data_IF_168790488953
#
_entry.id   IF_168790488953
#
_cell.length_a   1.000
_cell.length_b   1.000
_cell.length_c   1.000
_cell.angle_alpha   90.00
_cell.angle_beta   90.00
_cell.angle_gamma   90.00
#
_symmetry.space_group_name_H-M   'P 1'
#
loop_
_entity.id
_entity.type
_entity.pdbx_description
1 polymer ?
#
# COMPACT_ATOMS: atom_id res chain seq x y z
N UNK A 1 -15.79 -25.19 2.62
CA UNK A 1 -15.18 -24.38 3.41
C UNK A 1 -14.72 -22.74 3.05
N UNK A 2 -15.38 -21.73 3.14
CA UNK A 2 -15.06 -20.79 2.65
C UNK A 2 -14.11 -20.18 2.60
N UNK A 3 -12.96 -20.43 3.40
CA UNK A 3 -11.60 -19.66 3.90
C UNK A 3 -10.74 -20.23 2.38
N UNK A 4 -10.65 -21.25 1.38
CA UNK A 4 -9.91 -21.61 0.55
C UNK A 4 -9.71 -20.69 -0.57
N UNK A 5 -10.84 -19.83 -0.90
CA UNK A 5 -10.35 -19.29 -2.08
C UNK A 5 -9.80 -17.87 -1.57
N UNK A 6 -9.64 -17.59 -0.64
CA UNK A 6 -8.79 -16.33 0.10
C UNK A 6 -7.57 -16.37 0.00
N UNK A 7 -6.95 -17.96 0.18
CA UNK A 7 -5.71 -18.33 0.30
C UNK A 7 -5.30 -18.19 -1.27
N UNK A 8 -5.91 -18.74 -2.45
CA UNK A 8 -5.57 -18.13 -3.82
C UNK A 8 -5.70 -17.10 -3.93
N UNK A 9 -6.65 -16.38 -3.43
CA UNK A 9 -6.86 -14.78 -3.57
C UNK A 9 -5.29 -14.47 -3.45
N UNK A 10 -5.21 -14.66 -1.76
CA UNK A 10 -3.57 -14.11 -1.31
C UNK A 10 -2.31 -14.46 -1.69
N UNK A 11 -2.24 -15.87 -2.92
CA UNK A 11 -1.23 -16.05 -3.29
C UNK A 11 -0.73 -15.07 -4.49
N UNK A 12 -1.99 -15.67 -5.17
CA UNK A 12 -2.02 -14.57 -6.70
C UNK A 12 -1.75 -13.25 -6.61
N UNK A 13 -2.49 -12.32 -5.72
CA UNK A 13 -2.39 -11.06 -5.36
C UNK A 13 -0.92 -10.80 -4.64
N UNK A 14 -0.33 -11.50 -3.92
CA UNK A 14 1.12 -11.40 -3.82
C UNK A 14 1.85 -11.57 -4.67
N UNK A 15 1.73 -12.41 -5.62
CA UNK A 15 2.59 -13.14 -6.23
C UNK A 15 2.17 -11.69 -7.86
N UNK A 16 1.24 -11.46 -7.79
CA UNK A 16 0.98 -10.26 -8.98
C UNK A 16 1.83 -8.92 -8.21
N UNK A 17 1.56 -8.52 -7.02
CA UNK A 17 2.16 -7.13 -6.75
C UNK A 17 3.46 -7.36 -6.20
N UNK A 18 4.15 -8.44 -6.43
CA UNK A 18 5.56 -8.38 -5.97
C UNK A 18 6.54 -8.93 -7.39
N UNK A 19 5.42 -9.06 -8.89
CA UNK A 19 6.45 -9.09 -10.09
C UNK A 19 5.84 -7.17 -10.53
N UNK A 20 4.76 -6.92 -10.09
CA UNK A 20 4.80 -5.52 -10.68
C UNK A 20 5.78 -4.61 -9.90
N UNK A 21 5.78 -4.95 -8.43
CA UNK A 21 7.34 -4.13 -7.99
C UNK A 21 8.79 -4.28 -8.39
N UNK A 22 8.81 -6.03 -9.21
CA UNK A 22 10.29 -6.25 -9.64
C UNK A 22 10.18 -5.25 -11.10
N UNK A 23 9.05 -5.09 -11.78
CA UNK A 23 8.86 -4.41 -12.89
C UNK A 23 9.15 -2.87 -12.96
N UNK A 24 8.23 -2.46 -11.39
CA UNK A 24 8.05 -0.89 -11.18
C UNK A 24 10.12 -0.95 -10.96
N UNK A 25 10.84 -1.55 -10.48
CA UNK A 25 12.40 -1.50 -9.99
C UNK A 25 13.21 -1.34 -11.37
N UNK A 26 12.88 -2.64 -12.18
CA UNK A 26 13.90 -2.92 -13.25
C UNK A 26 13.68 -2.45 -14.72
N UNK A 27 12.02 -2.34 -15.04
CA UNK A 27 11.89 -1.55 -16.28
C UNK A 27 11.36 -3.07 -16.68
N UNK A 28 11.56 -4.13 -16.44
CA UNK A 28 11.00 -5.58 -17.01
C UNK A 28 9.82 -5.93 -17.52
N UNK A 29 9.32 -5.77 -18.50
CA UNK A 29 8.09 -5.99 -18.89
C UNK A 29 7.65 -7.55 -18.95
N UNK A 30 8.45 -8.05 -18.86
CA UNK A 30 7.91 -9.52 -18.76
C UNK A 30 7.33 -9.38 -16.92
N UNK A 31 8.01 -9.32 -16.04
CA UNK A 31 6.94 -8.99 -15.00
C UNK A 31 6.20 -7.99 -14.85
N UNK A 32 5.89 -7.16 -15.72
CA UNK A 32 4.41 -6.49 -16.13
C UNK A 32 3.39 -7.23 -16.23
N UNK A 33 3.54 -8.39 -17.58
CA UNK A 33 3.09 -9.34 -18.10
C UNK A 33 2.24 -10.47 -17.00
N UNK A 34 3.35 -10.59 -16.43
CA UNK A 34 2.69 -11.63 -15.03
C UNK A 34 2.10 -11.14 -14.38
N UNK A 35 2.66 -9.90 -13.55
CA UNK A 35 1.58 -9.15 -12.73
C UNK A 35 0.37 -8.77 -13.33
N UNK A 36 0.16 -8.26 -14.48
CA UNK A 36 -1.27 -7.74 -15.03
C UNK A 36 -1.88 -9.40 -15.33
N UNK A 37 -1.26 -10.73 -15.85
CA UNK A 37 -2.53 -11.92 -15.94
C UNK A 37 -2.36 -12.19 -14.78
N UNK A 38 -2.00 -12.13 -13.25
CA UNK A 38 -1.78 -12.81 -12.50
C UNK A 38 -3.15 -11.93 -11.77
N UNK A 39 -2.72 -10.59 -11.43
CA UNK A 39 -4.21 -9.16 -11.12
C UNK A 39 -5.35 -9.62 -12.09
N UNK A 40 -5.41 -9.87 -13.36
CA UNK A 40 -6.55 -10.28 -14.33
C UNK A 40 -7.49 -11.63 -13.89
N UNK A 41 -6.77 -12.24 -12.62
CA UNK A 41 -7.18 -13.79 -12.34
C UNK A 41 -7.69 -13.51 -10.88
N UNK A 42 -7.38 -12.73 -10.49
CA UNK A 42 -8.06 -12.09 -9.08
C UNK A 42 -9.58 -11.90 -9.08
N UNK A 43 -10.40 -11.09 -10.10
CA UNK A 43 -11.80 -11.42 -10.20
C UNK A 43 -12.57 -12.46 -10.35
N UNK A 44 -11.07 -13.51 -10.93
CA UNK A 44 -12.12 -14.90 -11.80
C UNK A 44 -12.07 -15.84 -10.20
N UNK A 45 -11.37 -15.71 -9.41
CA UNK A 45 -10.77 -16.53 -7.91
C UNK A 45 -12.61 -16.16 -6.90
N UNK A 46 -12.25 -14.69 -7.05
CA UNK A 46 -13.36 -14.09 -5.89
C UNK A 46 -13.71 -12.70 -6.43
N UNK A 47 -14.84 -12.22 -6.18
CA UNK A 47 -16.05 -10.73 -6.70
C UNK A 47 -14.74 -10.11 -5.78
N UNK A 48 -14.38 -10.07 -4.61
CA UNK A 48 -13.50 -9.16 -3.44
C UNK A 48 -11.84 -8.64 -4.37
N UNK A 49 -11.74 -10.03 -5.61
CA UNK A 49 -10.43 -9.96 -6.21
C UNK A 49 -10.47 -8.46 -7.04
N UNK A 50 -12.08 -7.96 -7.79
CA UNK A 50 -12.03 -6.86 -8.26
C UNK A 50 -11.24 -6.18 -7.92
N UNK A 51 -11.40 -5.41 -6.56
CA UNK A 51 -10.59 -4.44 -5.32
C UNK A 51 -8.71 -4.75 -5.39
N UNK A 52 -9.04 -5.90 -5.38
CA UNK A 52 -7.21 -5.76 -5.15
C UNK A 52 -6.71 -5.49 -6.58
N UNK A 53 -7.22 -6.06 -7.81
CA UNK A 53 -6.67 -5.92 -9.34
C UNK A 53 -6.85 -4.34 -9.11
N UNK A 54 -7.75 -3.42 -8.95
CA UNK A 54 -7.76 -2.17 -9.00
C UNK A 54 -6.40 -1.64 -8.48
N UNK A 55 -6.09 -1.97 -7.24
CA UNK A 55 -5.10 -1.36 -6.72
C UNK A 55 -3.74 -1.41 -7.46
N UNK A 56 -3.40 -2.73 -8.15
CA UNK A 56 -2.74 -3.31 -8.92
C UNK A 56 -2.58 -2.53 -10.28
N UNK A 57 -3.54 -2.18 -10.65
CA UNK A 57 -4.10 -1.25 -11.53
C UNK A 57 -3.24 0.20 -11.68
N UNK A 58 -3.87 0.94 -10.36
CA UNK A 58 -3.18 2.39 -9.95
C UNK A 58 -1.94 2.23 -9.58
N UNK A 59 -1.18 1.11 -9.25
CA UNK A 59 -0.05 0.75 -9.28
C UNK A 59 0.64 0.75 -10.54
N UNK A 60 0.42 0.46 -11.81
CA UNK A 60 1.19 0.46 -13.09
C UNK A 60 0.83 1.76 -13.28
N UNK A 61 -0.68 2.74 -13.51
CA UNK A 61 -0.89 4.07 -13.88
C UNK A 61 0.39 4.96 -13.05
N UNK A 62 0.84 4.85 -11.72
CA UNK A 62 1.33 5.98 -10.84
C UNK A 62 2.86 5.66 -11.47
N UNK A 63 2.88 4.19 -12.21
CA UNK A 63 4.98 4.08 -12.50
C UNK A 63 4.29 4.65 -14.05
N UNK A 64 3.79 4.13 -14.58
CA UNK A 64 3.62 4.54 -16.23
C UNK A 64 3.16 6.26 -16.53
N UNK A 65 2.43 6.87 -15.82
CA UNK A 65 2.13 8.23 -15.73
C UNK A 65 3.60 9.58 -15.58
N UNK A 66 4.17 8.20 -14.24
CA UNK A 66 4.83 9.29 -13.02
C UNK A 66 4.33 10.58 -12.62
N UNK A 67 5.01 12.01 -13.50
CA UNK A 67 4.34 13.08 -12.69
C UNK A 67 2.64 13.30 -13.02
N UNK A 68 2.27 12.54 -13.75
CA UNK A 68 1.33 12.86 -14.92
C UNK A 68 0.06 12.35 -14.11
N UNK A 69 0.72 11.33 -13.07
CA UNK A 69 -0.45 10.73 -12.20
C UNK A 69 -0.90 11.32 -11.08
N UNK A 70 -0.31 12.33 -10.72
CA UNK A 70 -0.70 13.37 -9.94
C UNK A 70 -1.62 14.71 -10.50
N UNK A 71 -1.53 14.82 -11.62
CA UNK A 71 -2.48 15.46 -12.28
C UNK A 71 -4.15 14.55 -12.71
N UNK A 72 -3.79 13.25 -12.84
CA UNK A 72 -5.00 12.61 -13.49
C UNK A 72 -5.61 12.48 -11.75
N UNK A 73 -4.69 12.53 -10.87
CA UNK A 73 -5.47 12.39 -9.50
C UNK A 73 -5.96 13.44 -8.91
N UNK A 74 -5.90 14.40 -9.56
CA UNK A 74 -6.28 15.94 -8.46
C UNK A 74 -7.60 16.20 -9.91
N UNK A 75 -7.55 16.10 -11.02
CA UNK A 75 -8.55 15.80 -12.09
C UNK A 75 -9.53 14.66 -10.97
N UNK A 76 -9.27 13.45 -10.77
CA UNK A 76 -10.32 12.48 -10.45
C UNK A 76 -10.98 13.02 -9.35
N UNK A 77 -9.97 13.69 -7.87
CA UNK A 77 -10.77 14.25 -7.09
C UNK A 77 -11.58 15.65 -7.07
N UNK A 78 -11.33 16.46 -8.33
CA UNK A 78 -11.76 17.21 -8.63
C UNK A 78 -13.16 17.04 -9.35
N UNK A 79 -13.36 15.97 -10.42
CA UNK A 79 -14.62 15.41 -10.57
C UNK A 79 -15.09 14.63 -9.59
N UNK A 80 -14.77 14.03 -8.33
CA UNK A 80 -15.59 13.45 -7.16
C UNK A 80 -16.27 14.38 -6.72
N UNK A 81 -15.76 15.68 -6.58
CA UNK A 81 -16.46 16.51 -5.41
C UNK A 81 -17.10 16.99 -6.13
N UNK A 82 -17.57 17.12 -7.90
CA UNK A 82 -18.18 17.58 -8.28
C UNK A 82 -19.41 17.07 -8.69
N UNK A 83 -18.95 15.86 -8.42
CA UNK A 83 -20.04 14.11 -8.60
C UNK A 83 -20.89 14.44 -7.32
N UNK A 84 -20.15 14.44 -6.17
CA UNK A 84 -20.83 14.47 -5.05
C UNK A 84 -21.70 15.78 -4.90
N UNK A 85 -21.41 16.59 -5.20
CA UNK A 85 -22.20 17.90 -5.32
C UNK A 85 -23.48 17.78 -5.88
N UNK A 86 -23.09 17.12 -7.50
CA UNK A 86 -24.40 16.86 -8.46
C UNK A 86 -25.41 16.01 -7.31
N UNK A 87 -24.89 15.19 -6.30
CA UNK A 87 -25.94 14.45 -6.44
C UNK A 87 -25.90 12.35 -6.63
N UNK A 88 -25.00 12.61 -7.08
CA UNK A 88 -24.50 11.64 -8.09
C UNK A 88 -24.72 11.67 -9.65
N UNK A 89 -24.55 10.35 -10.06
CA UNK A 89 -24.80 9.91 -11.78
C UNK A 89 -25.84 8.82 -11.30
N UNK A 90 -27.05 8.51 -12.28
CA UNK A 90 -27.66 7.68 -12.82
C UNK A 90 -28.16 7.40 -14.04
N UNK A 91 -27.57 6.29 -14.50
CA UNK A 91 -27.76 5.90 -15.92
C UNK A 91 -28.63 4.76 -15.69
N UNK A 92 -29.90 4.23 -16.39
CA UNK A 92 -30.19 3.14 -16.55
C UNK A 92 -30.49 2.21 -14.78
N UNK A 93 -29.96 1.57 -15.19
CA UNK A 93 -29.90 0.20 -14.24
C UNK A 93 -28.66 0.63 -13.42
N UNK A 94 -27.66 2.14 -13.95
CA UNK A 94 -26.23 2.07 -12.61
C UNK A 94 -26.44 3.22 -11.66
N UNK A 95 -26.55 3.10 -10.78
CA UNK A 95 -26.79 4.29 -9.83
C UNK A 95 -25.53 4.26 -8.89
N UNK A 96 -25.19 5.35 -9.20
CA UNK A 96 -23.09 6.00 -8.21
C UNK A 96 -23.46 7.03 -7.65
N UNK A 97 -24.34 6.90 -6.67
CA UNK A 97 -24.22 8.48 -5.49
C UNK A 97 -23.77 8.08 -4.26
N UNK A 98 -23.82 9.52 -3.67
CA UNK A 98 -23.34 9.71 -2.36
C UNK A 98 -23.60 8.80 -1.22
N UNK A 99 -24.79 8.32 -1.57
CA UNK A 99 -25.74 7.37 -0.47
C UNK A 99 -25.78 5.65 -0.93
N UNK A 100 -25.73 5.44 -2.24
CA UNK A 100 -25.80 4.82 -3.11
C UNK A 100 -24.87 4.02 -4.33
N UNK A 101 -24.32 2.72 -4.31
CA UNK A 101 -23.43 2.62 -5.53
C UNK A 101 -24.33 1.34 -5.64
N UNK A 102 -25.03 0.77 -6.48
CA UNK A 102 -25.78 -0.14 -7.27
C UNK A 102 -25.26 -0.29 -8.72
N UNK A 103 -24.81 -1.41 -9.16
CA UNK A 103 -24.24 -1.79 -10.16
C UNK A 103 -24.52 -2.99 -10.51
N UNK A 104 -24.93 -2.84 -11.89
CA UNK A 104 -25.17 -4.46 -12.44
C UNK A 104 -24.51 -5.80 -12.11
N UNK A 105 -24.69 -6.83 -11.92
CA UNK A 105 -24.01 -7.81 -11.54
C UNK A 105 -22.93 -7.56 -10.19
N UNK A 106 -22.98 -6.74 -9.99
CA UNK A 106 -22.09 -5.97 -8.85
C UNK A 106 -22.79 -6.47 -7.59
N UNK A 107 -24.29 -5.29 -7.63
CA UNK A 107 -24.83 -5.51 -6.34
C UNK A 107 -25.30 -4.00 -5.83
N UNK A 108 -25.68 -4.19 -4.53
CA UNK A 108 -26.17 -3.11 -3.87
C UNK A 108 -25.25 -2.40 -2.81
N UNK A 109 -24.75 -1.72 -2.76
CA UNK A 109 -24.04 -1.25 -1.55
C UNK A 109 -24.58 0.40 -0.92
N UNK A 110 -25.02 0.36 0.13
CA UNK A 110 -26.08 1.39 0.62
C UNK A 110 -24.20 2.37 1.56
N UNK A 111 -24.08 3.44 1.34
CA UNK A 111 -22.87 4.05 1.74
C UNK A 111 -23.10 4.71 3.33
N UNK A 112 -22.66 4.77 4.75
CA UNK A 112 -23.11 5.60 5.34
C UNK A 112 -22.28 4.96 6.41
N UNK A 113 -21.87 5.81 6.87
CA UNK A 113 -20.28 6.44 7.96
C UNK A 113 -20.70 5.58 9.22
N UNK A 114 -20.32 4.32 10.21
CA UNK A 114 -20.34 3.92 10.95
C UNK A 114 -19.17 4.04 11.69
N UNK A 115 -19.30 4.39 13.30
CA UNK A 115 -18.05 4.60 14.22
C UNK A 115 -17.24 3.34 14.43
N UNK A 116 -17.04 1.82 13.76
CA UNK A 116 -16.69 1.01 14.36
C UNK A 116 -15.43 1.33 15.08
N UNK A 117 -14.73 2.28 14.86
CA UNK A 117 -13.13 2.49 15.67
C UNK A 117 -12.72 1.72 16.44
N UNK A 118 -14.15 1.32 17.91
CA UNK A 118 -13.18 0.52 18.55
C UNK A 118 -13.03 -1.24 18.69
N UNK A 119 -14.10 -1.82 17.94
CA UNK A 119 -13.73 -3.02 16.94
C UNK A 119 -12.49 -3.32 16.11
N UNK A 120 -12.21 -2.25 15.00
CA UNK A 120 -11.22 -2.42 14.70
C UNK A 120 -9.68 -2.33 15.09
N UNK A 121 -9.76 -0.76 15.97
CA UNK A 121 -8.53 -1.03 17.02
C UNK A 121 -8.27 -2.14 17.55
N UNK A 122 -9.35 -2.84 18.18
CA UNK A 122 -9.30 -3.95 19.10
C UNK A 122 -8.86 -4.86 18.39
N UNK A 123 -9.12 -5.24 17.36
CA UNK A 123 -8.89 -6.88 16.49
C UNK A 123 -7.31 -6.31 15.55
N UNK A 124 -7.29 -4.92 15.26
CA UNK A 124 -5.48 -4.72 14.53
C UNK A 124 -4.91 -4.71 15.68
N UNK A 125 -5.08 -3.99 16.85
CA UNK A 125 -3.94 -3.91 18.24
C UNK A 125 -3.63 -5.49 19.15
N UNK A 126 -4.77 -6.09 19.58
CA UNK A 126 -4.95 -6.86 20.53
C UNK A 126 -5.29 -8.62 19.72
N UNK A 127 -5.90 -8.18 18.67
CA UNK A 127 -6.76 -9.30 17.99
C UNK A 127 -5.25 -10.15 16.74
N UNK A 128 -5.21 -11.59 17.42
CA UNK A 128 -4.53 -11.95 16.21
C UNK A 128 -2.77 -11.86 15.78
N UNK A 129 -2.32 -12.21 14.78
CA UNK A 129 -1.00 -11.62 14.37
C UNK A 129 -0.70 -10.51 13.52
N UNK A 130 -2.08 -9.72 13.41
CA UNK A 130 -2.27 -8.43 12.43
C UNK A 130 -1.35 -6.98 13.56
N UNK A 131 -0.83 -7.20 14.49
CA UNK A 131 -0.67 -6.09 15.00
C UNK A 131 0.94 -5.64 14.41
N UNK A 132 1.64 -6.24 13.87
CA UNK A 132 2.90 -6.34 13.24
C UNK A 132 2.65 -5.52 11.89
N UNK A 133 1.57 -5.66 11.08
CA UNK A 133 1.14 -5.02 10.05
C UNK A 133 0.75 -3.78 9.94
N UNK A 134 0.55 -3.20 11.61
CA UNK A 134 -0.11 -1.80 11.77
C UNK A 134 0.86 -0.87 12.28
N UNK A 135 2.08 -1.49 12.35
CA UNK A 135 3.38 -0.98 12.86
C UNK A 135 4.08 -0.65 11.08
N UNK A 136 3.80 -1.48 10.08
CA UNK A 136 4.36 -1.12 8.98
C UNK A 136 3.19 0.19 8.06
N UNK A 137 1.98 0.92 8.40
CA UNK A 137 1.56 1.78 7.74
C UNK A 137 2.05 3.25 8.33
N UNK A 138 2.65 3.98 9.47
CA UNK A 138 3.16 4.56 9.40
C UNK A 138 4.62 4.51 8.50
N UNK A 139 5.89 3.13 8.47
CA UNK A 139 6.62 2.88 7.99
C UNK A 139 6.61 3.17 6.28
N UNK A 140 5.67 2.72 5.79
CA UNK A 140 5.31 3.00 4.38
C UNK A 140 4.65 4.52 4.20
N UNK A 141 3.95 5.51 5.29
CA UNK A 141 3.96 7.04 5.10
C UNK A 141 5.23 7.88 4.89
N UNK A 142 5.88 7.08 5.94
CA UNK A 142 7.81 8.03 6.16
C UNK A 142 8.44 7.65 4.21
N UNK A 143 8.10 6.28 4.12
CA UNK A 143 8.81 6.03 2.42
C UNK A 143 8.04 6.64 1.44
N UNK A 144 6.95 7.57 1.64
CA UNK A 144 6.50 8.33 0.70
C UNK A 144 7.03 9.41 0.88
N UNK A 145 7.40 10.16 2.11
CA UNK A 145 7.41 11.62 2.33
C UNK A 145 8.82 11.59 2.42
N UNK A 146 9.87 10.70 2.52
CA UNK A 146 11.04 11.26 2.98
C UNK A 146 12.03 10.30 1.57
N UNK A 147 12.35 11.96 0.48
CA UNK A 147 13.00 11.22 -0.99
C UNK A 147 14.01 10.31 -0.78
N UNK A 148 14.69 10.32 0.14
CA UNK A 148 16.18 9.73 0.29
C UNK A 148 15.63 8.21 0.66
N UNK A 149 14.57 7.78 0.83
CA UNK A 149 13.78 6.02 1.19
C UNK A 149 13.82 5.93 -0.98
N UNK A 150 12.67 6.64 -0.83
CA UNK A 150 12.43 6.35 -2.31
C UNK A 150 13.72 6.26 -3.95
N UNK A 151 14.96 7.22 -3.22
CA UNK A 151 15.59 7.42 -4.24
C UNK A 151 16.89 5.84 -3.82
N UNK A 152 16.80 5.21 -2.67
CA UNK A 152 17.42 4.17 -2.21
C UNK A 152 16.49 3.08 -2.85
N UNK A 153 15.46 2.64 -2.76
CA UNK A 153 14.73 1.56 -3.02
C UNK A 153 13.58 1.62 -3.68
N UNK A 154 13.32 2.07 -4.78
CA UNK A 154 12.07 2.33 -5.83
C UNK A 154 11.35 1.49 -5.39
N UNK A 155 11.04 0.38 -5.14
CA UNK A 155 10.36 -0.96 -4.91
C UNK A 155 9.51 -0.55 -3.57
N UNK A 156 10.73 -0.14 -2.56
CA UNK A 156 9.74 0.60 -1.52
C UNK A 156 8.49 1.43 -1.50
N UNK A 157 8.91 3.07 -2.44
CA UNK A 157 8.30 3.53 -2.80
C UNK A 157 6.86 3.18 -2.84
N UNK A 158 6.23 2.24 -4.67
CA UNK A 158 5.30 2.05 -5.15
C UNK A 158 5.09 0.76 -4.42
N UNK A 159 5.79 0.11 -3.42
CA UNK A 159 5.08 -0.70 -2.65
C UNK A 159 4.47 -0.12 -1.39
N UNK A 160 4.91 1.64 -0.70
CA UNK A 160 4.72 1.61 0.18
C UNK A 160 2.63 2.11 -0.36
N UNK A 161 3.01 2.80 -1.83
CA UNK A 161 1.54 3.24 -2.72
C UNK A 161 0.41 2.20 -2.55
N UNK A 162 0.98 0.91 -2.56
CA UNK A 162 -0.08 -0.09 -2.96
C UNK A 162 -0.55 -0.67 -1.62
N UNK A 163 -0.02 -0.54 -0.90
CA UNK A 163 -0.15 -1.02 0.27
C UNK A 163 -1.00 0.10 1.23
N UNK A 164 -0.60 1.61 1.01
CA UNK A 164 -1.92 2.59 1.40
C UNK A 164 -3.00 2.58 0.51
N UNK A 165 -3.07 2.16 -0.45
CA UNK A 165 -4.33 1.96 -1.27
C UNK A 165 -5.28 0.78 -0.62
N UNK A 166 -4.54 -0.22 -0.19
CA UNK A 166 -5.18 -1.42 0.29
C UNK A 166 -5.75 -1.16 1.41
N UNK A 167 -5.01 -0.04 2.26
CA UNK A 167 -5.16 0.14 3.63
C UNK A 167 -6.87 1.00 3.39
N UNK A 168 -6.60 2.23 2.37
CA UNK A 168 -7.80 3.09 2.04
C UNK A 168 -8.77 2.30 1.68
N UNK A 169 -8.50 1.04 0.84
CA UNK A 169 -9.54 0.07 0.54
C UNK A 169 -10.81 -0.57 1.72
N UNK A 170 -9.67 -1.11 2.97
CA UNK A 170 -10.16 -1.65 3.90
C UNK A 170 -11.03 -0.40 4.87
N UNK A 171 -10.50 0.82 4.79
CA UNK A 171 -11.12 1.77 5.48
C UNK A 171 -12.30 2.17 5.19
N UNK A 172 -12.64 2.32 3.73
CA UNK A 172 -14.12 2.29 3.16
C UNK A 172 -14.98 1.43 3.32
N UNK A 173 -14.30 0.23 2.85
CA UNK A 173 -15.23 -0.66 3.33
C UNK A 173 -15.91 -1.42 4.39
N UNK A 174 -14.97 -0.97 5.74
CA UNK A 174 -15.11 -1.30 6.98
C UNK A 174 -15.63 -0.07 7.81
N UNK A 175 -16.22 0.72 7.45
CA UNK A 175 -16.04 2.57 8.00
C UNK A 175 -17.31 2.80 7.26
N UNK A 176 -17.53 2.73 5.67
CA UNK A 176 -18.28 3.34 4.62
C UNK A 176 -19.31 2.61 4.10
N UNK A 177 -19.48 1.53 4.39
CA UNK A 177 -20.23 0.19 3.83
C UNK A 177 -21.21 -0.35 4.65
N UNK A 178 -21.99 -1.25 4.38
CA UNK A 178 -22.75 -2.32 5.31
C UNK A 178 -21.42 -3.59 5.89
N UNK A 179 -20.96 -3.36 4.81
CA UNK A 179 -19.16 -4.68 6.02
C UNK A 179 -19.08 -3.95 7.24
N UNK A 180 -18.96 -2.59 7.31
CA UNK A 180 -19.25 -2.14 8.89
C UNK A 180 -19.46 -3.71 9.96
N UNK A 181 -20.73 -3.90 10.05
CA UNK A 181 -20.90 -5.07 10.62
C UNK A 181 -20.53 -6.06 10.69
N UNK A 182 -19.93 -6.60 9.89
CA UNK A 182 -18.91 -8.01 9.44
C UNK A 182 -17.43 -7.72 10.30
N UNK A 183 -17.18 -6.13 10.84
CA UNK A 183 -15.88 -5.96 11.39
C UNK A 183 -16.13 -6.49 12.76
N UNK A 184 -17.38 -6.22 13.75
CA UNK A 184 -17.53 -6.89 14.83
C UNK A 184 -17.19 -8.29 15.13
N UNK A 185 -17.81 -9.08 14.33
CA UNK A 185 -17.37 -10.52 14.08
C UNK A 185 -16.23 -10.55 13.80
N UNK A 186 -14.80 -9.86 13.43
CA UNK A 186 -13.39 -10.14 13.30
C UNK A 186 -13.09 -11.27 12.15
N UNK A 187 -14.09 -11.74 11.61
CA UNK A 187 -13.58 -12.97 10.70
C UNK A 187 -13.76 -12.04 9.48
N UNK A 188 -14.64 -11.68 8.98
CA UNK A 188 -14.35 -10.85 7.65
C UNK A 188 -12.90 -9.53 7.83
N UNK A 189 -12.66 -9.20 8.45
CA UNK A 189 -11.71 -8.38 8.96
C UNK A 189 -10.02 -9.00 8.75
N UNK A 190 -9.72 -10.67 9.59
CA UNK A 190 -8.73 -11.62 9.26
C UNK A 190 -9.13 -11.76 7.85
N UNK A 191 -9.72 -12.37 7.46
CA UNK A 191 -9.30 -13.01 6.00
C UNK A 191 -9.53 -11.61 5.16
N UNK A 192 -9.32 -10.40 5.18
CA UNK A 192 -8.99 -9.21 4.07
C UNK A 192 -8.09 -9.05 4.61
N UNK A 193 -7.60 -8.94 5.85
CA UNK A 193 -5.81 -8.75 6.30
C UNK A 193 -4.88 -9.91 5.87
N UNK A 194 -5.58 -10.78 5.47
CA UNK A 194 -4.59 -12.24 4.71
C UNK A 194 -4.16 -11.77 3.61
N UNK A 195 -5.24 -11.40 2.69
CA UNK A 195 -4.73 -10.85 1.25
C UNK A 195 -3.44 -10.13 1.13
N UNK A 196 -3.48 -9.28 2.03
CA UNK A 196 -2.56 -7.58 1.93
C UNK A 196 -1.42 -8.91 2.55
N UNK A 197 -1.28 -9.74 2.86
CA UNK A 197 0.16 -10.08 4.48
C UNK A 197 1.12 -10.23 3.51
N UNK A 198 1.26 -10.76 2.12
CA UNK A 198 2.53 -11.44 1.42
C UNK A 198 3.41 -9.82 1.61
N UNK A 199 2.10 -8.37 0.61
CA UNK A 199 2.76 -7.52 0.45
C UNK A 199 3.29 -6.97 1.55
N UNK A 200 2.99 -6.94 2.57
CA UNK A 200 3.50 -5.92 3.83
C UNK A 200 4.61 -7.01 4.22
N UNK A 201 4.56 -8.43 3.93
CA UNK A 201 5.81 -9.00 4.69
C UNK A 201 7.06 -8.77 3.65
N UNK A 202 7.12 -8.19 2.28
CA UNK A 202 7.53 -8.24 1.94
C UNK A 202 8.43 -6.84 1.99
N UNK A 203 7.58 -5.77 2.29
CA UNK A 203 7.65 -4.38 2.45
C UNK A 203 8.51 -4.07 4.15
N UNK A 204 8.43 -5.31 4.78
CA UNK A 204 9.28 -5.63 5.98
C UNK A 204 10.64 -5.72 5.68
N UNK A 205 11.14 -7.15 4.71
CA UNK A 205 11.98 -7.29 4.31
C UNK A 205 12.60 -6.07 3.35
N UNK A 206 12.22 -5.23 2.35
CA UNK A 206 12.80 -4.16 1.73
C UNK A 206 13.34 -3.16 2.74
N UNK A 207 12.16 -2.89 3.55
CA UNK A 207 12.74 -1.73 4.66
C UNK A 207 13.97 -2.16 5.56
N UNK A 208 13.93 -3.26 6.19
CA UNK A 208 15.10 -4.01 6.91
C UNK A 208 16.74 -4.01 5.91
N UNK A 209 16.42 -4.32 4.53
CA UNK A 209 17.64 -4.38 3.54
C UNK A 209 18.20 -2.74 3.79
N UNK A 210 17.00 -1.82 3.50
CA UNK A 210 17.45 -0.01 3.18
C UNK A 210 17.98 0.09 4.52
N UNK A 211 17.51 -0.01 5.76
CA UNK A 211 18.11 0.26 6.86
C UNK A 211 19.42 -0.21 7.37
N UNK A 212 19.63 -1.53 6.95
CA UNK A 212 20.93 -2.34 7.17
C UNK A 212 22.10 -1.81 6.17
N UNK A 213 21.80 -1.34 5.14
CA UNK A 213 22.96 -0.73 3.89
C UNK A 213 22.69 0.73 4.50
N UNK A 214 21.88 1.42 5.26
CA UNK A 214 22.35 2.86 5.47
C UNK A 214 23.66 2.84 6.67
N UNK A 215 23.49 1.84 7.54
CA UNK A 215 24.64 1.99 8.49
C UNK A 215 25.99 1.11 8.64
N UNK A 216 25.79 0.49 6.99
CA UNK A 216 26.99 0.19 6.62
C UNK A 216 27.57 1.07 5.76
N UNK A 217 27.38 2.11 5.16
CA UNK A 217 27.67 3.03 4.60
C UNK A 217 28.71 4.15 5.36
N UNK A 218 27.50 4.43 6.68
CA UNK A 218 28.81 5.03 7.64
C UNK A 218 29.53 4.73 8.70
N UNK A 219 29.48 3.13 8.74
CA UNK A 219 30.86 2.99 9.91
C UNK A 219 32.06 3.00 8.44
N UNK A 220 31.92 2.37 7.44
CA UNK A 220 33.13 2.54 6.56
C UNK A 220 33.75 4.27 5.73
N UNK A 221 32.95 5.07 6.19
CA UNK A 221 33.40 6.54 6.11
C UNK A 221 34.16 7.01 7.06
N UNK A 222 33.54 6.61 8.54
CA UNK A 222 34.23 6.94 9.62
C UNK A 222 35.34 6.37 9.51
N UNK A 223 35.39 5.30 9.16
CA UNK A 223 36.69 4.47 9.40
C UNK A 223 38.00 5.06 8.64
N UNK A 224 37.26 4.97 6.93
CA UNK A 224 38.83 5.96 6.17
C UNK A 224 38.59 7.54 6.79
N UNK A 225 38.19 8.28 7.19
CA UNK A 225 38.30 9.60 7.59
C UNK A 225 39.34 9.50 9.17
N UNK A 226 38.99 8.23 9.86
CA UNK A 226 39.98 8.20 11.22
C UNK A 226 41.32 7.95 10.42
N UNK A 227 41.36 6.66 9.36
CA UNK A 227 42.88 6.60 9.19
C UNK A 227 43.20 7.30 8.11
N UNK A 228 42.22 8.66 8.03
CA UNK A 228 43.30 9.55 6.62
C UNK A 228 43.25 10.91 7.98
N UNK A 229 43.92 11.22 8.65
CA UNK A 229 44.50 11.78 9.95
C UNK A 229 45.50 11.25 10.01
N UNK A 230 46.54 12.11 10.39
CA UNK A 230 47.96 11.75 10.75
C UNK A 230 47.61 11.89 12.06
N UNK A 231 48.61 11.42 13.14
CA UNK A 231 48.04 11.81 14.34
C UNK A 231 49.58 12.55 14.99
N UNK A 232 50.00 13.67 13.71
CA UNK A 232 51.15 14.32 14.36
C UNK A 232 50.69 15.72 14.20
N UNK A 233 49.15 16.36 14.33
CA UNK A 233 48.87 17.94 14.60
C UNK A 233 48.53 18.32 16.09
N UNK A 234 48.70 17.28 16.77
CA UNK A 234 47.70 17.89 17.99
C UNK A 234 48.94 17.83 19.07
N UNK A 235 50.34 18.94 18.75
CA UNK A 235 51.00 19.25 20.29
C UNK A 235 51.68 20.56 19.52
N UNK A 236 51.05 21.87 19.52
CA UNK A 236 51.52 23.10 20.15
C UNK A 236 50.83 24.03 20.64
N UNK A 237 50.92 24.24 22.00
CA UNK A 237 50.33 25.53 23.07
C UNK A 237 51.48 26.50 23.22
N UNK A 238 52.13 26.90 21.85
CA UNK A 238 52.10 28.09 22.30
C UNK A 238 52.69 29.13 21.37
N UNK A 239 51.53 29.75 21.41
CA UNK A 239 51.51 31.21 20.94
C UNK A 239 50.71 32.22 22.51
N UNK A 240 51.98 32.30 23.36
CA UNK A 240 51.46 33.47 24.64
C UNK A 240 52.20 34.86 23.91
N UNK A 241 52.32 35.63 23.28
CA UNK A 241 52.35 37.06 23.57
C UNK A 241 51.65 37.70 22.86
#
# INVERSE_FOLDING_TARGET
LAGYADLWLTACYGLAALSLLQWCRSGDYRQLGLGLLLGGCLPLIKVDGTVWALGLLVLVLVRALGKGFWILLLLTLVGAVIWYQRGGVQLGSWQITPQLIELPYIGRYELFYTANWAAVRDQLLFGGSWHLLWYLAPLSLLALLFPALRLRSPALFYGAVLFLFDLLVLYVLFFFTQAAQWAVDATSLNRLFMHISPLAVFLLFLLSQAILLSTGTSKGLNTELQSAVPPAQLKNPAVAR
#
